data_IF_100449453673
#
_entry.id   IF_100449453673
#
_cell.length_a   1.000
_cell.length_b   1.000
_cell.length_c   1.000
_cell.angle_alpha   90.00
_cell.angle_beta   90.00
_cell.angle_gamma   90.00
#
_symmetry.space_group_name_H-M   'P 1'
#
loop_
_entity.id
_entity.type
_entity.pdbx_description
1 polymer ?
2 branched ?
3 non-polymer ?
4 water ?
#
# COMPACT_ATOMS: atom_id res chain seq x y z
N UNK A 4 -14.57 3.15 16.91
CA UNK A 4 -13.21 2.81 16.38
C UNK A 4 -13.26 1.89 15.16
N UNK A 5 -13.71 2.41 14.01
CA UNK A 5 -13.78 1.60 12.79
C UNK A 5 -12.40 1.58 12.14
N UNK A 6 -12.29 0.96 10.98
CA UNK A 6 -11.00 0.90 10.31
C UNK A 6 -11.18 0.92 8.80
N UNK A 7 -10.36 1.70 8.12
CA UNK A 7 -10.43 1.78 6.67
C UNK A 7 -9.55 0.69 6.09
N UNK A 8 -10.12 -0.07 5.16
CA UNK A 8 -9.39 -1.15 4.51
C UNK A 8 -9.45 -0.90 3.01
N UNK A 9 -8.42 -1.35 2.30
CA UNK A 9 -8.35 -1.14 0.86
C UNK A 9 -8.46 -2.43 0.07
N UNK A 10 -9.06 -2.34 -1.10
CA UNK A 10 -9.17 -3.49 -1.98
C UNK A 10 -9.06 -2.99 -3.40
N UNK A 11 -7.95 -3.29 -4.09
CA UNK A 11 -6.80 -4.06 -3.59
C UNK A 11 -6.11 -3.44 -2.38
N UNK A 12 -5.27 -4.22 -1.70
CA UNK A 12 -4.50 -3.88 -0.50
C UNK A 12 -3.49 -2.75 -0.58
N UNK A 13 -2.89 -2.56 -1.75
CA UNK A 13 -1.85 -1.55 -1.95
C UNK A 13 -2.31 -0.11 -1.77
N UNK A 14 -1.59 0.63 -0.94
CA UNK A 14 -1.91 2.02 -0.66
C UNK A 14 -1.03 2.93 -1.54
N UNK A 15 -0.21 2.29 -2.38
CA UNK A 15 0.64 3.01 -3.32
C UNK A 15 0.21 2.43 -4.66
N UNK A 16 -0.46 3.25 -5.46
CA UNK A 16 -0.95 2.80 -6.76
C UNK A 16 -0.56 3.73 -7.91
N UNK A 17 -0.75 3.25 -9.13
CA UNK A 17 -0.46 4.02 -10.32
C UNK A 17 -1.59 4.94 -10.72
N UNK A 18 -1.23 6.11 -11.25
CA UNK A 18 -2.20 7.09 -11.73
C UNK A 18 -3.09 6.34 -12.71
N UNK A 19 -4.40 6.47 -12.56
CA UNK A 19 -5.31 5.77 -13.45
C UNK A 19 -5.81 4.43 -12.92
N UNK A 20 -5.25 3.92 -11.82
CA UNK A 20 -5.71 2.64 -11.27
C UNK A 20 -6.89 2.84 -10.33
N UNK A 21 -7.53 1.73 -9.96
CA UNK A 21 -8.67 1.81 -9.07
C UNK A 21 -8.36 1.21 -7.71
N UNK A 22 -8.99 1.76 -6.68
CA UNK A 22 -8.83 1.28 -5.32
C UNK A 22 -10.13 1.62 -4.60
N UNK A 23 -10.64 0.66 -3.83
CA UNK A 23 -11.87 0.89 -3.08
C UNK A 23 -11.56 0.98 -1.60
N UNK A 24 -12.15 1.96 -0.92
CA UNK A 24 -11.93 2.11 0.50
C UNK A 24 -13.23 1.76 1.23
N UNK A 25 -13.14 0.83 2.18
CA UNK A 25 -14.29 0.41 2.95
C UNK A 25 -14.11 0.71 4.44
N UNK A 26 -15.17 1.23 5.05
CA UNK A 26 -15.18 1.57 6.48
C UNK A 26 -15.52 0.25 7.17
N UNK A 27 -15.02 0.07 8.39
CA UNK A 27 -15.21 -1.18 9.16
C UNK A 27 -16.41 -2.10 8.89
N UNK A 28 -16.32 -3.33 9.40
CA UNK A 28 -17.34 -4.34 9.20
C UNK A 28 -18.59 -4.38 10.07
N UNK A 29 -18.60 -3.65 11.18
CA UNK A 29 -19.77 -3.63 12.06
C UNK A 29 -20.84 -2.71 11.47
N UNK A 30 -20.44 -1.92 10.48
CA UNK A 30 -21.35 -0.97 9.84
C UNK A 30 -22.33 -1.62 8.86
N UNK A 31 -23.62 -1.48 9.15
CA UNK A 31 -24.67 -2.03 8.30
C UNK A 31 -25.54 -0.93 7.73
N UNK A 36 -25.19 6.05 8.05
CA UNK A 36 -24.56 6.38 6.78
C UNK A 36 -23.13 6.68 7.19
N UNK A 37 -22.19 6.55 6.26
CA UNK A 37 -20.80 6.78 6.59
C UNK A 37 -20.30 8.19 6.29
N UNK A 38 -19.33 8.64 7.07
CA UNK A 38 -18.72 9.95 6.86
C UNK A 38 -17.25 9.71 6.52
N UNK A 39 -16.79 10.26 5.39
CA UNK A 39 -15.40 10.11 4.95
C UNK A 39 -14.63 11.43 4.99
N UNK A 40 -13.36 11.39 5.35
CA UNK A 40 -12.57 12.62 5.38
C UNK A 40 -11.31 12.46 4.55
N UNK A 41 -11.22 13.25 3.48
CA UNK A 41 -10.06 13.22 2.60
C UNK A 41 -9.24 14.44 3.01
N UNK A 42 -8.02 14.20 3.48
CA UNK A 42 -7.14 15.27 3.94
C UNK A 42 -7.85 16.13 4.97
N UNK A 43 -8.71 15.51 5.76
CA UNK A 43 -9.43 16.23 6.80
C UNK A 43 -10.68 16.95 6.32
N UNK A 44 -11.05 16.76 5.06
CA UNK A 44 -12.23 17.41 4.51
C UNK A 44 -13.36 16.43 4.28
N UNK A 45 -14.51 16.73 4.87
CA UNK A 45 -15.68 15.88 4.75
C UNK A 45 -16.04 15.66 3.29
N UNK A 46 -16.11 14.40 2.90
CA UNK A 46 -16.44 14.04 1.54
C UNK A 46 -17.94 14.07 1.30
N UNK A 47 -18.34 14.06 0.04
CA UNK A 47 -19.75 14.05 -0.29
C UNK A 47 -20.21 12.60 -0.30
N UNK A 48 -19.23 11.70 -0.25
CA UNK A 48 -19.49 10.27 -0.25
C UNK A 48 -20.07 9.85 1.10
N UNK A 49 -21.19 9.14 1.08
CA UNK A 49 -21.83 8.71 2.32
C UNK A 49 -21.99 7.20 2.50
N UNK A 50 -21.67 6.42 1.48
CA UNK A 50 -21.79 4.96 1.60
C UNK A 50 -20.61 4.42 2.40
N UNK A 51 -20.72 3.17 2.85
CA UNK A 51 -19.66 2.55 3.65
C UNK A 51 -18.40 2.30 2.82
N UNK A 52 -18.54 2.39 1.50
CA UNK A 52 -17.41 2.19 0.62
C UNK A 52 -17.16 3.38 -0.29
N UNK A 53 -15.92 3.87 -0.28
CA UNK A 53 -15.53 4.99 -1.13
C UNK A 53 -14.74 4.43 -2.30
N UNK A 54 -15.19 4.72 -3.51
CA UNK A 54 -14.52 4.23 -4.71
C UNK A 54 -13.70 5.31 -5.40
N UNK A 55 -12.42 5.01 -5.57
CA UNK A 55 -11.51 5.92 -6.24
C UNK A 55 -11.30 5.35 -7.63
N UNK A 56 -11.83 6.05 -8.64
CA UNK A 56 -11.72 5.60 -10.02
C UNK A 56 -10.72 6.43 -10.84
N UNK A 57 -9.91 5.75 -11.66
CA UNK A 57 -8.90 6.42 -12.49
C UNK A 57 -8.20 7.41 -11.58
N UNK A 58 -7.42 6.85 -10.67
CA UNK A 58 -6.72 7.62 -9.66
C UNK A 58 -5.98 8.87 -10.16
N UNK A 59 -6.14 9.97 -9.43
CA UNK A 59 -5.47 11.21 -9.75
C UNK A 59 -4.48 11.48 -8.63
N UNK A 60 -3.48 12.31 -8.92
CA UNK A 60 -2.49 12.65 -7.91
C UNK A 60 -3.24 13.30 -6.76
N UNK A 61 -4.33 13.98 -7.11
CA UNK A 61 -5.17 14.65 -6.13
C UNK A 61 -5.76 13.66 -5.14
N UNK A 62 -5.98 12.42 -5.57
CA UNK A 62 -6.56 11.43 -4.68
C UNK A 62 -5.59 10.95 -3.61
N UNK A 63 -4.33 11.35 -3.72
CA UNK A 63 -3.37 10.94 -2.73
C UNK A 63 -3.80 11.62 -1.45
N UNK A 64 -3.28 11.17 -0.32
CA UNK A 64 -3.67 11.81 0.92
C UNK A 64 -4.12 10.91 2.06
N UNK A 65 -4.66 11.57 3.08
CA UNK A 65 -5.14 10.91 4.27
C UNK A 65 -6.63 10.67 4.19
N UNK A 66 -7.04 9.46 4.54
CA UNK A 66 -8.46 9.11 4.55
C UNK A 66 -8.85 8.53 5.90
N UNK A 67 -9.94 9.04 6.48
CA UNK A 67 -10.47 8.56 7.76
C UNK A 67 -11.95 8.34 7.52
N UNK A 68 -12.55 7.39 8.22
CA UNK A 68 -13.99 7.22 8.08
C UNK A 68 -14.66 7.39 9.43
N UNK A 69 -15.97 7.55 9.40
CA UNK A 69 -16.73 7.76 10.62
C UNK A 69 -18.07 7.10 10.53
N UNK A 70 -18.34 6.27 11.52
CA UNK A 70 -19.58 5.53 11.64
C UNK A 70 -20.26 5.99 12.92
N UNK A 71 -21.44 5.44 13.21
CA UNK A 71 -22.18 5.82 14.42
C UNK A 71 -21.44 5.46 15.71
N UNK A 72 -20.12 5.30 15.61
CA UNK A 72 -19.29 4.96 16.76
C UNK A 72 -18.61 6.17 17.40
N UNK A 73 -19.12 7.36 17.11
CA UNK A 73 -18.61 8.62 17.66
C UNK A 73 -17.09 8.82 17.67
N UNK A 74 -16.35 7.91 17.05
CA UNK A 74 -14.89 8.02 16.99
C UNK A 74 -14.38 7.67 15.60
N UNK A 75 -13.68 8.62 14.98
CA UNK A 75 -13.14 8.42 13.64
C UNK A 75 -12.08 7.32 13.67
N UNK A 76 -11.87 6.69 12.52
CA UNK A 76 -10.88 5.61 12.43
C UNK A 76 -9.47 6.17 12.32
N UNK A 77 -8.49 5.28 12.42
CA UNK A 77 -7.11 5.70 12.28
C UNK A 77 -6.98 6.10 10.82
N UNK A 78 -6.09 7.05 10.52
CA UNK A 78 -5.97 7.43 9.11
C UNK A 78 -5.28 6.34 8.30
N UNK A 79 -5.46 6.42 7.00
CA UNK A 79 -4.83 5.53 6.05
C UNK A 79 -4.29 6.51 5.00
N UNK A 80 -3.11 6.24 4.46
CA UNK A 80 -2.54 7.15 3.48
C UNK A 80 -2.41 6.55 2.10
N UNK A 81 -2.96 7.25 1.12
CA UNK A 81 -2.91 6.80 -0.26
C UNK A 81 -1.95 7.71 -1.06
N UNK A 82 -1.16 7.10 -1.94
CA UNK A 82 -0.24 7.85 -2.77
C UNK A 82 -0.27 7.33 -4.21
N UNK A 83 -0.51 8.24 -5.14
CA UNK A 83 -0.59 7.91 -6.56
C UNK A 83 0.71 8.21 -7.29
N UNK A 84 1.22 7.23 -8.05
CA UNK A 84 2.46 7.42 -8.78
C UNK A 84 2.28 7.27 -10.28
N UNK A 85 3.31 7.70 -10.99
CA UNK A 85 3.38 7.60 -12.44
C UNK A 85 4.84 7.23 -12.70
N UNK A 86 5.11 5.99 -13.07
CA UNK A 86 6.48 5.57 -13.30
C UNK A 86 6.39 4.21 -13.96
N UNK A 87 7.54 3.62 -14.28
CA UNK A 87 7.55 2.30 -14.91
C UNK A 87 7.45 1.21 -13.85
N UNK A 88 8.12 1.43 -12.72
CA UNK A 88 8.08 0.46 -11.63
C UNK A 88 7.59 1.14 -10.36
N UNK A 89 6.89 0.36 -9.54
CA UNK A 89 6.36 0.84 -8.28
C UNK A 89 6.43 -0.32 -7.30
N UNK A 90 7.08 -0.09 -6.17
CA UNK A 90 7.18 -1.12 -5.16
C UNK A 90 5.95 -0.94 -4.29
N UNK A 91 5.15 -1.99 -4.16
CA UNK A 91 3.96 -1.89 -3.33
C UNK A 91 4.16 -2.79 -2.12
N UNK A 92 3.65 -2.36 -0.97
CA UNK A 92 3.77 -3.13 0.25
C UNK A 92 2.41 -3.30 0.89
N UNK A 93 2.21 -4.42 1.58
CA UNK A 93 0.94 -4.64 2.25
C UNK A 93 0.85 -3.60 3.35
N UNK A 94 1.98 -3.23 3.93
CA UNK A 94 1.97 -2.21 4.99
C UNK A 94 3.32 -1.51 5.12
N UNK A 95 3.31 -0.24 5.49
CA UNK A 95 4.57 0.49 5.66
C UNK A 95 5.00 0.34 7.12
N UNK A 96 4.07 -0.17 7.94
CA UNK A 96 4.30 -0.42 9.35
C UNK A 96 3.72 -1.78 9.67
N UNK A 97 4.61 -2.76 9.82
CA UNK A 97 4.25 -4.14 10.10
C UNK A 97 4.51 -4.51 11.55
N UNK A 98 3.58 -5.24 12.15
CA UNK A 98 3.73 -5.68 13.53
C UNK A 98 4.55 -6.96 13.55
N UNK A 99 5.44 -7.09 14.52
CA UNK A 99 6.29 -8.26 14.62
C UNK A 99 5.45 -9.55 14.59
N UNK A 100 5.90 -10.55 13.85
CA UNK A 100 5.15 -11.80 13.78
C UNK A 100 4.19 -11.89 12.60
N UNK A 101 3.69 -10.74 12.13
CA UNK A 101 2.78 -10.70 10.99
C UNK A 101 3.55 -10.78 9.66
N UNK A 102 2.86 -11.08 8.56
CA UNK A 102 3.54 -11.17 7.27
C UNK A 102 3.65 -9.81 6.58
N UNK A 103 4.61 -9.71 5.67
CA UNK A 103 4.83 -8.50 4.91
C UNK A 103 4.87 -8.88 3.44
N UNK A 104 3.99 -8.29 2.65
CA UNK A 104 3.98 -8.61 1.22
C UNK A 104 4.50 -7.45 0.36
N UNK A 105 5.40 -7.79 -0.56
CA UNK A 105 5.94 -6.80 -1.47
C UNK A 105 5.63 -7.25 -2.89
N UNK A 106 5.55 -6.29 -3.79
CA UNK A 106 5.22 -6.58 -5.16
C UNK A 106 5.87 -5.52 -6.04
N UNK A 107 6.69 -5.96 -7.00
CA UNK A 107 7.34 -5.04 -7.92
C UNK A 107 6.35 -4.99 -9.08
N UNK A 108 5.54 -3.94 -9.05
CA UNK A 108 4.46 -3.71 -9.99
C UNK A 108 4.84 -2.83 -11.17
N UNK A 109 4.51 -3.29 -12.37
CA UNK A 109 4.83 -2.54 -13.57
C UNK A 109 3.67 -1.73 -14.11
N UNK A 110 3.99 -0.57 -14.67
CA UNK A 110 2.98 0.31 -15.26
C UNK A 110 2.08 -0.51 -16.18
N UNK A 111 0.79 -0.21 -16.18
CA UNK A 111 -0.16 -0.95 -17.02
C UNK A 111 -0.08 -2.47 -16.85
N UNK A 112 0.47 -2.92 -15.73
CA UNK A 112 0.61 -4.35 -15.50
C UNK A 112 1.50 -5.05 -16.53
N UNK A 113 2.48 -4.31 -17.04
CA UNK A 113 3.41 -4.88 -17.99
C UNK A 113 4.16 -5.96 -17.23
N UNK A 114 4.62 -6.98 -17.94
CA UNK A 114 5.38 -8.03 -17.28
C UNK A 114 6.74 -7.50 -16.88
N UNK A 115 7.15 -7.88 -15.68
CA UNK A 115 8.44 -7.46 -15.17
C UNK A 115 9.26 -8.72 -15.00
N UNK A 116 10.51 -8.70 -15.46
CA UNK A 116 11.38 -9.87 -15.36
C UNK A 116 12.65 -9.54 -14.60
N UNK A 117 13.43 -10.57 -14.28
CA UNK A 117 14.68 -10.37 -13.54
C UNK A 117 14.44 -9.46 -12.34
N UNK A 118 13.36 -9.72 -11.61
CA UNK A 118 13.04 -8.90 -10.46
C UNK A 118 14.01 -9.10 -9.31
N UNK A 119 14.55 -7.99 -8.81
CA UNK A 119 15.45 -8.04 -7.67
C UNK A 119 14.95 -7.03 -6.66
N UNK A 120 14.92 -7.43 -5.39
CA UNK A 120 14.51 -6.54 -4.31
C UNK A 120 15.72 -6.12 -3.50
N UNK A 121 15.72 -4.88 -3.07
CA UNK A 121 16.83 -4.38 -2.28
C UNK A 121 16.40 -3.86 -0.92
N UNK A 122 17.24 -4.08 0.08
CA UNK A 122 16.94 -3.55 1.40
C UNK A 122 18.21 -2.87 1.89
N UNK A 123 18.15 -1.56 2.09
CA UNK A 123 19.32 -0.79 2.52
C UNK A 123 20.49 -1.11 1.59
N UNK A 124 20.29 -0.92 0.29
CA UNK A 124 21.35 -1.19 -0.66
C UNK A 124 21.57 -2.65 -1.01
N UNK A 125 21.60 -3.51 0.00
CA UNK A 125 21.80 -4.95 -0.20
C UNK A 125 20.63 -5.62 -0.91
N UNK A 126 20.93 -6.57 -1.78
CA UNK A 126 19.88 -7.30 -2.49
C UNK A 126 19.35 -8.36 -1.53
N UNK A 127 18.03 -8.42 -1.36
CA UNK A 127 17.43 -9.41 -0.46
C UNK A 127 17.96 -10.83 -0.57
N UNK A 128 18.29 -11.41 0.57
CA UNK A 128 18.80 -12.78 0.62
C UNK A 128 17.64 -13.79 0.59
N UNK A 129 16.51 -13.42 1.19
CA UNK A 129 15.33 -14.29 1.19
C UNK A 129 15.14 -14.91 -0.19
N UNK A 130 14.49 -16.07 -0.26
CA UNK A 130 14.23 -16.67 -1.56
C UNK A 130 12.86 -16.18 -2.01
N UNK A 131 12.73 -15.84 -3.28
CA UNK A 131 11.45 -15.37 -3.78
C UNK A 131 11.21 -15.67 -5.24
N UNK A 132 9.94 -15.59 -5.62
CA UNK A 132 9.48 -15.85 -6.97
C UNK A 132 9.42 -14.53 -7.74
N UNK A 133 9.04 -14.60 -9.01
CA UNK A 133 8.95 -13.41 -9.84
C UNK A 133 7.96 -12.37 -9.32
N UNK A 134 8.46 -11.14 -9.19
CA UNK A 134 7.74 -9.95 -8.73
C UNK A 134 6.77 -10.00 -7.54
N UNK A 135 6.67 -11.14 -6.87
CA UNK A 135 5.79 -11.24 -5.71
C UNK A 135 6.56 -11.92 -4.58
N UNK A 136 6.83 -11.16 -3.53
CA UNK A 136 7.58 -11.67 -2.39
C UNK A 136 6.78 -11.64 -1.08
N UNK A 137 6.88 -12.72 -0.32
CA UNK A 137 6.19 -12.85 0.96
C UNK A 137 7.14 -13.11 2.12
N UNK A 138 7.14 -12.19 3.08
CA UNK A 138 7.98 -12.29 4.27
C UNK A 138 7.00 -12.66 5.37
N UNK A 139 6.94 -13.96 5.66
CA UNK A 139 6.01 -14.53 6.63
C UNK A 139 6.05 -14.11 8.10
N UNK A 140 7.24 -14.03 8.70
CA UNK A 140 7.32 -13.66 10.10
C UNK A 140 8.15 -12.39 10.30
N UNK A 141 7.55 -11.24 10.04
CA UNK A 141 8.24 -9.96 10.18
C UNK A 141 9.03 -9.86 11.48
N UNK A 142 10.23 -9.32 11.37
CA UNK A 142 11.14 -9.13 12.48
C UNK A 142 11.57 -7.67 12.50
N UNK A 143 12.13 -7.21 13.61
CA UNK A 143 12.59 -5.83 13.69
C UNK A 143 13.64 -5.59 12.58
N UNK A 144 14.35 -6.66 12.21
CA UNK A 144 15.36 -6.60 11.17
C UNK A 144 14.77 -6.36 9.78
N UNK A 145 13.48 -6.63 9.60
CA UNK A 145 12.89 -6.42 8.29
C UNK A 145 12.60 -4.96 8.05
N UNK A 146 12.94 -4.12 9.02
CA UNK A 146 12.76 -2.68 8.85
C UNK A 146 13.87 -2.25 7.87
N UNK A 147 13.63 -1.18 7.14
CA UNK A 147 14.62 -0.71 6.19
C UNK A 147 13.96 0.01 5.04
N UNK A 148 14.75 0.45 4.07
CA UNK A 148 14.18 1.14 2.93
C UNK A 148 14.35 0.14 1.81
N UNK A 149 13.29 -0.02 1.03
CA UNK A 149 13.31 -0.99 -0.06
C UNK A 149 13.00 -0.33 -1.38
N UNK A 150 13.35 -1.05 -2.44
CA UNK A 150 13.04 -0.62 -3.78
C UNK A 150 13.30 -1.87 -4.58
N UNK A 151 12.85 -1.90 -5.82
CA UNK A 151 13.09 -3.06 -6.64
C UNK A 151 13.56 -2.62 -8.02
N UNK A 152 14.10 -3.57 -8.76
CA UNK A 152 14.56 -3.36 -10.12
C UNK A 152 14.04 -4.54 -10.91
N UNK A 153 13.77 -4.32 -12.19
CA UNK A 153 13.28 -5.39 -13.02
C UNK A 153 13.36 -4.96 -14.47
N UNK A 154 13.28 -5.93 -15.36
CA UNK A 154 13.32 -5.64 -16.78
C UNK A 154 11.91 -5.57 -17.36
N UNK A 155 11.57 -4.41 -17.91
CA UNK A 155 10.27 -4.21 -18.55
C UNK A 155 10.57 -4.04 -20.03
N UNK A 156 9.93 -4.86 -20.86
CA UNK A 156 10.19 -4.82 -22.28
C UNK A 156 11.67 -5.17 -22.48
N UNK A 157 12.46 -4.22 -22.97
CA UNK A 157 13.87 -4.49 -23.21
C UNK A 157 14.85 -3.75 -22.32
N UNK A 158 14.35 -2.94 -21.39
CA UNK A 158 15.24 -2.20 -20.51
C UNK A 158 15.10 -2.54 -19.03
N UNK A 159 16.04 -2.03 -18.24
CA UNK A 159 16.04 -2.25 -16.81
C UNK A 159 15.58 -0.99 -16.10
N UNK A 160 14.65 -1.15 -15.17
CA UNK A 160 14.15 -0.01 -14.42
C UNK A 160 14.35 -0.20 -12.93
N UNK A 161 14.10 0.86 -12.18
CA UNK A 161 14.27 0.83 -10.75
C UNK A 161 13.15 1.65 -10.14
N UNK A 162 12.51 1.09 -9.12
CA UNK A 162 11.40 1.78 -8.48
C UNK A 162 11.92 2.78 -7.47
N UNK A 163 11.05 3.69 -7.05
CA UNK A 163 11.38 4.67 -6.03
C UNK A 163 11.50 3.83 -4.76
N UNK A 164 12.29 4.29 -3.79
CA UNK A 164 12.42 3.51 -2.56
C UNK A 164 11.27 3.74 -1.58
N UNK A 165 11.04 2.76 -0.72
CA UNK A 165 9.97 2.87 0.26
C UNK A 165 10.53 2.52 1.63
N UNK A 166 10.06 3.17 2.68
CA UNK A 166 10.56 2.82 4.00
C UNK A 166 9.57 1.92 4.76
N UNK A 167 10.06 0.81 5.29
CA UNK A 167 9.21 -0.10 6.04
C UNK A 167 9.71 -0.29 7.46
N UNK A 168 8.84 -0.01 8.42
CA UNK A 168 9.16 -0.15 9.83
C UNK A 168 8.39 -1.28 10.49
N UNK A 169 9.09 -2.09 11.29
CA UNK A 169 8.45 -3.18 12.01
C UNK A 169 8.35 -2.83 13.51
N UNK A 170 7.13 -2.75 14.04
CA UNK A 170 6.91 -2.42 15.45
C UNK A 170 6.49 -3.66 16.23
N UNK A 171 6.56 -3.59 17.55
CA UNK A 171 6.19 -4.73 18.38
C UNK A 171 4.68 -4.84 18.54
N UNK A 172 4.19 -6.08 18.55
CA UNK A 172 2.77 -6.38 18.66
C UNK A 172 1.98 -5.65 19.76
N UNK A 173 2.46 -5.67 21.02
CA UNK A 173 1.76 -5.00 22.12
C UNK A 173 1.22 -3.60 21.81
N UNK A 174 0.20 -3.20 22.57
CA UNK A 174 -0.47 -1.92 22.44
C UNK A 174 0.15 -0.96 21.42
X LIG B 1 -4.26 15.65 -0.10
X LIG B 1 -4.30 16.32 -1.46
X LIG B 1 -3.19 15.74 -2.32
X LIG B 1 -1.83 15.95 -1.64
X LIG B 1 -1.87 15.43 -0.19
X LIG B 1 -0.65 15.85 0.59
X LIG B 1 -6.56 17.00 -1.93
X LIG B 1 -7.88 16.75 -2.65
X LIG B 1 -5.58 16.12 -2.11
X LIG B 1 -3.20 16.35 -3.60
X LIG B 1 -0.83 15.20 -2.35
X LIG B 1 -3.01 15.95 0.53
X LIG B 1 -0.04 14.73 1.23
X LIG B 1 -6.44 17.99 -1.20
X LIG B 2 0.01 15.81 -3.26
X LIG B 2 1.10 14.79 -3.61
X LIG B 2 1.97 15.26 -4.77
X LIG B 2 0.98 15.36 -5.90
X LIG B 2 0.02 16.51 -5.61
X LIG B 2 -0.96 16.78 -6.74
X LIG B 2 1.87 13.23 -1.94
X LIG B 2 2.73 12.95 -0.72
X LIG B 2 1.91 14.46 -2.45
X LIG B 2 2.97 14.29 -5.05
X LIG B 2 1.60 15.40 -7.21
X LIG B 2 -0.77 16.17 -4.43
X LIG B 2 -1.83 17.86 -6.43
X LIG B 2 1.17 12.34 -2.41
X LIG B 3 2.43 16.41 -7.67
X LIG B 3 3.62 15.70 -8.39
X LIG B 3 4.19 16.40 -9.63
X LIG B 3 3.06 17.00 -10.46
X LIG B 3 2.34 17.97 -9.55
X LIG B 3 1.35 18.85 -10.29
X LIG B 3 3.25 14.38 -8.76
X LIG B 3 4.89 15.44 -10.42
X LIG B 3 3.56 17.66 -11.62
X LIG B 3 1.61 17.21 -8.56
X LIG B 3 0.23 18.10 -10.76
X LIG C 1 13.55 6.76 4.42
X LIG C 1 13.39 8.29 4.44
X LIG C 1 14.75 8.98 4.21
X LIG C 1 15.80 8.46 5.20
X LIG C 1 15.84 6.92 5.16
X LIG C 1 16.81 6.30 6.18
X LIG C 1 11.24 9.17 3.76
X LIG C 1 10.31 9.58 2.63
X LIG C 1 12.45 8.70 3.42
X LIG C 1 14.61 10.39 4.34
X LIG C 1 17.10 9.00 4.86
X LIG C 1 14.52 6.37 5.41
X LIG C 1 16.15 5.65 7.26
X LIG C 1 10.87 9.27 4.93
X LIG C 2 17.94 9.40 5.89
X LIG C 2 19.37 9.58 5.37
X LIG C 2 20.29 10.17 6.46
X LIG C 2 19.67 11.44 7.07
X LIG C 2 18.23 11.14 7.52
X LIG C 2 17.51 12.36 8.07
X LIG C 2 20.00 8.04 3.63
X LIG C 2 20.55 6.68 3.23
X LIG C 2 19.90 8.30 4.93
X LIG C 2 21.56 10.47 5.91
X LIG C 2 20.47 11.86 8.20
X LIG C 2 17.45 10.65 6.41
X LIG C 2 16.15 12.06 8.38
X LIG C 2 19.67 8.84 2.76
X LIG C 3 20.70 13.22 8.38
X LIG C 3 20.70 13.54 9.90
X LIG C 3 21.11 15.00 10.14
X LIG C 3 22.45 15.29 9.46
X LIG C 3 22.34 14.94 7.97
X LIG C 3 23.66 15.16 7.24
X LIG C 3 21.59 12.67 10.57
X LIG C 3 21.22 15.23 11.54
X LIG C 3 22.79 16.66 9.62
X LIG C 3 21.98 13.55 7.81
X LIG C 3 24.67 14.29 7.72
X LIG D 1 -11.35 1.19 -13.14
X LIG D 1 -10.69 0.56 -14.37
X LIG D 1 -11.43 0.99 -15.65
X LIG D 1 -12.92 0.67 -15.53
X LIG D 1 -13.49 1.27 -14.23
X LIG D 1 -14.93 0.84 -14.01
X LIG D 1 -8.33 0.04 -14.47
X LIG D 1 -6.90 0.53 -14.56
X LIG D 1 -9.29 0.96 -14.46
X LIG D 1 -10.89 0.29 -16.77
X LIG D 1 -13.61 1.21 -16.65
X LIG D 1 -12.73 0.81 -13.08
X LIG D 1 -15.41 1.28 -12.75
X LIG D 1 -8.57 -1.17 -14.42
#
# INVERSE_FOLDING_TARGET
VPQKPKVSLNPPWNRIFKGENVTLTCNGNNFFEVSSTKWFHNGSLSEETNSSLNIVNAKFEDSGEYKCQHQQVNESEPVYLEVFSDWLLLQASAEVVMEGQPLFLRCHGWRNWDVYKVIYYKDGEALKYWYENHNISITNATVEDSGTYYCTGKVWQLDYESEPLNITVIKAPREK
NAG C1 C2 C3 C4 C5 C6 C7 C8 N2 O3 O4 O5 O6 O7
NAG C1 C2 C3 C4 C5 C6 C7 C8 N2 O3 O4 O5 O6 O7
MAN C1 C2 C3 C4 C5 C6 O2 O3 O4 O5 O6
NAG C1 C2 C3 C4 C5 C6 C7 C8 N2 O3 O4 O5 O6 O7
NAG C1 C2 C3 C4 C5 C6 C7 C8 N2 O3 O4 O5 O6 O7
MAN C1 C2 C3 C4 C5 C6 O2 O3 O4 O5 O6
NAG C1 C2 C3 C4 C5 C6 C7 C8 N2 O3 O4 O5 O6 O7
#
